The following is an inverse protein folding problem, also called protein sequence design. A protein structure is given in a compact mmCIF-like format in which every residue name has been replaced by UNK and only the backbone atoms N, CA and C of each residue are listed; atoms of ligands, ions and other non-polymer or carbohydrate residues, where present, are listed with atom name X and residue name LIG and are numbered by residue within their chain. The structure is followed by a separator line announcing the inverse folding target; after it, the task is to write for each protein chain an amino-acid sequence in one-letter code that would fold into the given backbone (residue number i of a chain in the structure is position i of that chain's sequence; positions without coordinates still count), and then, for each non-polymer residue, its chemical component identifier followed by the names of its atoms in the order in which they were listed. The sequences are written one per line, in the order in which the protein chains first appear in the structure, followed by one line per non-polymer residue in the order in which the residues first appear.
data_IF_881929804426
#
_entry.id   IF_881929804426
#
_cell.length_a   1.000
_cell.length_b   1.000
_cell.length_c   1.000
_cell.angle_alpha   90.00
_cell.angle_beta   90.00
_cell.angle_gamma   90.00
#
_symmetry.space_group_name_H-M   'P 1'
#
loop_
_entity.id
_entity.type
_entity.pdbx_description
1 polymer ?
#
# COMPACT_ATOMS: atom_id res chain seq x y z
N UNK A 1 11.63 -12.45 -22.36
CA UNK A 1 11.71 -11.02 -22.21
C UNK A 1 10.51 -11.40 -21.26
N UNK A 2 10.78 -11.33 -19.64
CA UNK A 2 9.80 -10.93 -18.61
C UNK A 2 10.41 -9.78 -17.79
N UNK A 3 10.63 -8.83 -18.67
CA UNK A 3 10.75 -7.56 -17.32
C UNK A 3 9.40 -7.05 -16.53
N UNK A 4 9.45 -7.83 -15.61
CA UNK A 4 8.59 -7.35 -14.46
C UNK A 4 9.13 -5.82 -14.18
N UNK A 5 7.71 -5.14 -14.52
CA UNK A 5 8.11 -3.99 -14.59
C UNK A 5 7.59 -3.60 -12.93
N UNK A 6 8.57 -4.08 -11.95
CA UNK A 6 8.53 -3.50 -10.41
C UNK A 6 8.11 -1.87 -10.69
N UNK A 7 7.06 -2.03 -9.31
CA UNK A 7 6.36 -0.46 -9.41
C UNK A 7 7.45 0.94 -9.42
N UNK A 8 7.62 1.90 -9.21
CA UNK A 8 8.61 2.50 -8.69
C UNK A 8 8.57 3.48 -7.65
N UNK A 9 9.40 3.82 -6.78
CA UNK A 9 9.16 4.18 -5.40
C UNK A 9 7.95 5.04 -5.60
N UNK A 10 8.12 6.05 -6.49
CA UNK A 10 7.31 6.80 -7.34
C UNK A 10 5.55 6.77 -7.12
N UNK A 11 5.48 5.18 -7.60
CA UNK A 11 4.14 4.78 -7.94
C UNK A 11 3.64 4.09 -6.41
N UNK A 12 4.63 3.44 -6.04
CA UNK A 12 4.10 3.17 -4.85
C UNK A 12 3.86 4.36 -3.60
N UNK A 13 4.34 5.06 -3.77
CA UNK A 13 3.96 6.94 -2.91
C UNK A 13 2.41 6.83 -3.05
N UNK A 14 2.15 7.50 -4.48
CA UNK A 14 1.11 7.58 -5.32
C UNK A 14 -0.15 6.31 -4.60
N UNK A 15 0.51 5.13 -4.97
CA UNK A 15 -0.74 4.27 -3.95
C UNK A 15 -0.57 4.23 -2.64
N UNK A 16 0.06 4.45 -1.88
CA UNK A 16 0.23 4.86 -0.38
C UNK A 16 -0.84 5.87 -0.06
N UNK A 17 -0.58 6.81 -0.86
CA UNK A 17 -1.85 8.44 -0.42
C UNK A 17 -3.00 7.85 -0.46
N UNK A 18 -3.29 6.83 -2.10
CA UNK A 18 -4.70 6.31 -2.14
C UNK A 18 -5.37 5.51 -1.43
N UNK A 19 -4.25 4.61 -0.77
CA UNK A 19 -4.70 3.98 0.47
C UNK A 19 -4.70 4.42 2.01
N UNK A 20 -4.04 5.71 1.80
CA UNK A 20 -4.92 6.89 3.15
C UNK A 20 -6.18 7.33 3.10
N UNK A 21 -6.64 7.34 1.63
CA UNK A 21 -8.04 7.94 1.84
C UNK A 21 -8.76 7.02 1.95
N UNK A 22 -8.75 5.39 1.48
CA UNK A 22 -9.90 4.99 1.34
C UNK A 22 -9.80 4.38 3.20
N UNK A 23 -11.37 4.30 3.54
CA UNK A 23 -11.78 4.32 4.93
C UNK A 23 -11.45 2.49 4.99
N UNK A 24 -10.78 2.30 6.20
CA UNK A 24 -11.14 1.32 7.08
C UNK A 24 -12.09 1.39 8.21
N UNK A 25 -12.14 0.09 8.81
CA UNK A 25 -12.91 -0.28 9.73
C UNK A 25 -12.60 -0.19 10.99
N UNK A 26 -12.85 -0.47 12.16
CA UNK A 26 -12.51 -0.23 13.42
C UNK A 26 -11.67 -1.44 13.66
N UNK A 27 -11.33 -2.45 13.30
CA UNK A 27 -10.75 -3.51 13.34
C UNK A 27 -9.70 -3.76 12.09
N UNK A 28 -10.03 -2.55 11.49
CA UNK A 28 -8.34 -2.49 10.37
C UNK A 28 -8.47 -2.81 8.84
N UNK A 29 -9.66 -3.32 9.01
CA UNK A 29 -10.16 -3.59 7.50
C UNK A 29 -10.48 -2.87 6.53
N UNK A 30 -10.28 -2.78 4.89
CA UNK A 30 -10.48 -1.92 4.14
C UNK A 30 -12.09 -2.45 4.20
N UNK A 31 -12.51 -0.87 3.95
CA UNK A 31 -14.30 -1.18 3.76
C UNK A 31 -14.38 -0.44 2.45
N UNK A 32 -14.15 -0.52 1.47
CA UNK A 32 -13.45 -0.25 0.08
C UNK A 32 -12.56 -0.70 -1.08
N UNK A 33 -12.83 -1.60 -1.66
CA UNK A 33 -11.81 -2.26 -2.85
C UNK A 33 -10.54 -1.38 -3.07
N UNK A 34 -9.18 -2.27 -3.22
CA UNK A 34 -7.96 -1.16 -3.17
C UNK A 34 -7.14 -2.42 -3.94
N UNK A 35 -6.87 -1.55 -5.27
CA UNK A 35 -5.77 -2.35 -6.37
C UNK A 35 -6.58 -3.76 -6.98
N UNK A 36 -5.78 -4.87 -6.24
CA UNK A 36 -6.44 -6.01 -6.47
C UNK A 36 -6.98 -6.67 -5.01
N UNK A 37 -7.41 -5.94 -3.79
CA UNK A 37 -7.75 -6.22 -2.73
C UNK A 37 -9.53 -5.98 -2.69
N UNK A 38 -10.09 -7.22 -1.91
CA UNK A 38 -11.33 -7.07 -2.16
C UNK A 38 -11.59 -6.07 -0.41
N UNK A 39 -13.09 -5.40 -0.37
CA UNK A 39 -13.55 -5.03 0.63
C UNK A 39 -13.41 -6.17 1.98
N UNK A 40 -12.98 -5.64 2.68
CA UNK A 40 -12.50 -6.54 4.40
C UNK A 40 -11.34 -7.08 3.87
N UNK A 41 -10.20 -6.57 3.28
CA UNK A 41 -9.26 -7.32 3.16
C UNK A 41 -8.02 -6.69 4.17
N UNK A 42 -7.67 -7.11 5.25
CA UNK A 42 -6.47 -6.41 6.36
C UNK A 42 -5.66 -5.49 5.72
N UNK A 43 -5.75 -4.42 6.49
CA UNK A 43 -4.43 -3.42 5.85
C UNK A 43 -3.39 -3.26 6.00
N UNK A 44 -2.92 -4.19 7.20
CA UNK A 44 -1.83 -5.09 6.91
C UNK A 44 -1.06 -6.00 6.15
N UNK A 45 -2.01 -6.53 5.70
CA UNK A 45 -1.93 -7.81 4.07
C UNK A 45 -1.63 -6.82 2.82
N UNK A 46 -2.33 -5.40 3.02
CA UNK A 46 -1.69 -4.34 1.79
C UNK A 46 -0.58 -3.89 2.11
N UNK A 47 -0.23 -3.50 3.57
CA UNK A 47 1.28 -3.10 3.66
C UNK A 47 2.74 -4.20 3.29
N UNK A 48 2.20 -5.36 3.70
CA UNK A 48 3.01 -6.57 3.47
C UNK A 48 3.63 -6.75 1.98
N UNK A 49 2.09 -6.45 1.13
CA UNK A 49 2.45 -6.24 -0.03
C UNK A 49 3.03 -5.17 -0.85
N UNK A 50 3.22 -3.97 -0.04
CA UNK A 50 3.95 -2.58 -0.58
C UNK A 50 5.46 -3.04 -0.36
N UNK A 51 5.67 -3.65 0.51
CA UNK A 51 7.11 -4.01 1.28
C UNK A 51 7.44 -5.29 0.36
N UNK A 52 6.69 -5.93 0.13
CA UNK A 52 6.81 -7.31 -1.23
C UNK A 52 7.39 -6.65 -2.30
N UNK A 53 7.03 -5.77 -2.78
CA UNK A 53 7.10 -4.89 -4.29
C UNK A 53 8.31 -4.46 -4.19
N UNK A 54 9.01 -3.59 -3.31
CA UNK A 54 10.31 -2.93 -3.37
C UNK A 54 11.04 -3.18 -1.97
N UNK A 55 12.37 -4.11 -1.91
CA UNK A 55 13.15 -3.85 -0.66
C UNK A 55 13.51 -2.94 -0.08
N UNK A 56 14.35 -1.62 -0.96
CA UNK A 56 14.31 -0.77 -0.34
C UNK A 56 13.13 0.26 0.13
N UNK A 57 12.06 -0.28 0.18
CA UNK A 57 10.48 0.54 0.12
C UNK A 57 10.06 -0.50 1.60
N UNK A 58 9.64 -0.09 2.50
CA UNK A 58 8.93 -0.21 4.09
C UNK A 58 7.64 0.50 3.89
N UNK A 59 6.66 0.27 4.91
CA UNK A 59 5.63 0.70 5.17
C UNK A 59 6.29 1.87 6.18
N UNK A 60 6.91 1.30 7.23
CA UNK A 60 7.79 2.64 8.15
C UNK A 60 8.06 3.69 6.74
N UNK A 61 8.47 3.54 6.18
CA UNK A 61 9.17 4.49 5.46
C UNK A 61 8.27 5.30 4.84
N UNK A 62 6.98 4.79 4.61
CA UNK A 62 5.82 5.55 3.92
C UNK A 62 5.01 6.40 5.18
N UNK A 63 5.14 6.05 6.24
CA UNK A 63 4.70 6.43 7.25
C UNK A 63 6.04 7.76 7.84
N UNK A 64 7.26 7.56 7.77
CA UNK A 64 7.99 9.06 7.70
C UNK A 64 7.59 9.38 6.73
N UNK A 65 7.42 9.91 5.75
CA UNK A 65 7.56 10.89 4.56
C UNK A 65 6.14 11.57 4.58
N UNK A 66 5.09 11.17 5.61
CA UNK A 66 3.94 11.98 5.73
C UNK A 66 4.22 13.12 6.63
N UNK A 67 4.71 14.85 5.78
CA UNK A 67 5.59 15.36 6.18
C UNK A 67 3.88 15.97 7.49
N UNK A 68 4.42 16.66 8.46
CA UNK A 68 3.07 17.29 9.15
C UNK A 68 2.73 18.58 8.71
#
# INVERSE_FOLDING_TARGET
MQTQEQPSVDDLQELWGQLGNVPVDVDGYLEAPFLHFAVGTDREDVWHWFEAQHPDVSVAAFMGIAKP
#
